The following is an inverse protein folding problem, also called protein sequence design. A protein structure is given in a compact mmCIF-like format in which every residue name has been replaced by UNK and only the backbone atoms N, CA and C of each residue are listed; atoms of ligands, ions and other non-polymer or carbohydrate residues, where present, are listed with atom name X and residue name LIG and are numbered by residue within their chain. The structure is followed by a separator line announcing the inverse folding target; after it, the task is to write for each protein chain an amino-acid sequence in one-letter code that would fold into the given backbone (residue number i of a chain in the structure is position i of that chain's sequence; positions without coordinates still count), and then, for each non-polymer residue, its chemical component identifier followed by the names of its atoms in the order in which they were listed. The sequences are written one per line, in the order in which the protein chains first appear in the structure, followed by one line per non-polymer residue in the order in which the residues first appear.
data_IF_432317742746
#
_entry.id   IF_432317742746
#
_cell.length_a   1.000
_cell.length_b   1.000
_cell.length_c   1.000
_cell.angle_alpha   90.00
_cell.angle_beta   90.00
_cell.angle_gamma   90.00
#
_symmetry.space_group_name_H-M   'P 1'
#
loop_
_entity.id
_entity.type
_entity.pdbx_description
1 polymer ?
#
# COMPACT_ATOMS: atom_id res chain seq x y z
N UNK A 1 21.96 -0.10 4.01
CA UNK A 1 21.10 0.26 4.51
C UNK A 1 20.42 1.01 3.90
N UNK A 2 20.08 1.41 3.05
CA UNK A 2 18.86 2.09 2.57
C UNK A 2 17.71 1.88 2.23
N UNK A 3 17.40 0.94 3.26
CA UNK A 3 15.57 0.96 3.17
C UNK A 3 14.75 1.71 2.92
N UNK A 4 14.71 2.23 2.09
CA UNK A 4 13.64 3.47 2.34
C UNK A 4 12.55 3.08 1.70
N UNK A 5 11.56 3.63 2.12
CA UNK A 5 9.59 3.21 1.82
C UNK A 5 9.53 3.82 0.54
N UNK A 6 8.95 3.03 -0.04
CA UNK A 6 8.26 3.87 -1.54
C UNK A 6 6.81 3.95 -1.55
N UNK A 7 6.30 4.47 -2.26
CA UNK A 7 4.81 4.15 -2.56
C UNK A 7 4.46 3.56 -3.32
N UNK A 8 4.14 2.03 -3.27
CA UNK A 8 3.53 1.49 -4.86
C UNK A 8 2.02 1.39 -5.19
N UNK A 9 1.48 1.94 -4.30
CA UNK A 9 -0.41 2.41 -4.68
C UNK A 9 -1.25 3.15 -3.79
N UNK A 10 -1.94 3.36 -4.76
CA UNK A 10 -2.88 4.33 -3.46
C UNK A 10 -4.67 3.86 -3.68
N UNK A 11 -5.07 3.58 -2.16
CA UNK A 11 -6.48 3.21 -2.28
C UNK A 11 -7.11 4.13 -1.81
N UNK A 12 -8.25 4.00 -1.90
CA UNK A 12 -9.43 4.97 -1.77
C UNK A 12 -10.32 4.46 -0.26
N UNK A 13 -10.02 3.01 -0.02
CA UNK A 13 -10.88 2.77 0.90
C UNK A 13 -10.53 1.64 1.66
N UNK A 14 -10.35 1.64 2.64
CA UNK A 14 -9.83 0.69 3.92
C UNK A 14 -9.86 -0.86 3.14
N UNK A 15 -11.18 -1.23 3.06
CA UNK A 15 -11.18 -2.61 2.49
C UNK A 15 -9.81 -3.18 1.69
N UNK A 16 -10.05 -2.31 0.32
CA UNK A 16 -9.12 -2.31 -0.57
C UNK A 16 -7.54 -2.39 -0.31
N UNK A 17 -6.91 -1.30 0.69
CA UNK A 17 -5.75 -1.11 1.28
C UNK A 17 -5.33 -2.40 1.89
N UNK A 18 -6.19 -2.85 2.57
CA UNK A 18 -6.43 -4.14 3.61
C UNK A 18 -5.76 -5.15 3.23
N UNK A 19 -6.71 -5.76 1.93
CA UNK A 19 -6.87 -6.88 0.96
C UNK A 19 -5.00 -7.28 0.57
N UNK A 20 -4.68 -5.85 -0.04
CA UNK A 20 -3.54 -5.45 -0.71
C UNK A 20 -2.72 -5.98 0.19
N UNK A 21 -2.53 -5.12 1.22
CA UNK A 21 -1.66 -5.76 2.42
C UNK A 21 -1.74 -7.19 2.94
N UNK A 22 -2.71 -7.65 2.97
CA UNK A 22 -3.06 -9.30 3.47
C UNK A 22 -2.26 -9.67 2.06
N UNK A 23 -2.27 -9.86 0.73
CA UNK A 23 -1.38 -10.10 -0.42
C UNK A 23 0.07 -10.32 0.21
N UNK A 24 0.62 -8.76 0.08
CA UNK A 24 1.89 -8.91 0.41
C UNK A 24 2.00 -9.64 1.56
N UNK A 25 1.52 -9.43 2.44
CA UNK A 25 2.31 -9.78 3.88
C UNK A 25 2.46 -11.96 3.14
N UNK A 26 1.08 -11.89 2.86
CA UNK A 26 1.58 -13.94 2.74
C UNK A 26 2.79 -14.27 1.80
N UNK A 27 3.34 -13.16 1.20
CA UNK A 27 4.23 -13.35 0.41
C UNK A 27 5.76 -12.96 1.02
N UNK A 28 5.67 -12.98 1.92
CA UNK A 28 7.02 -12.53 3.55
C UNK A 28 7.10 -10.93 2.65
N UNK A 29 6.46 -10.03 2.15
CA UNK A 29 7.04 -8.47 2.10
C UNK A 29 6.11 -7.88 2.95
N UNK A 30 6.69 -7.01 3.76
CA UNK A 30 6.58 -5.48 4.90
C UNK A 30 6.02 -4.85 3.81
N UNK A 31 4.55 -4.33 4.56
CA UNK A 31 4.28 -3.30 4.03
C UNK A 31 3.34 -2.43 5.28
N UNK A 32 3.51 -0.90 4.65
CA UNK A 32 3.12 -0.20 5.62
C UNK A 32 2.11 1.05 5.05
N UNK A 33 0.76 1.34 5.79
CA UNK A 33 0.09 2.05 5.36
C UNK A 33 0.22 3.43 5.55
N UNK A 34 0.00 4.62 4.90
CA UNK A 34 0.09 5.51 5.28
C UNK A 34 -1.04 6.46 5.21
N UNK A 35 -1.93 6.93 5.77
CA UNK A 35 -3.20 7.31 6.00
C UNK A 35 -3.10 8.69 6.38
N UNK A 36 -3.68 9.25 4.73
CA UNK A 36 -3.36 10.83 4.88
C UNK A 36 -4.74 11.38 4.98
N UNK A 37 -4.37 12.40 6.23
CA UNK A 37 -5.65 12.86 6.13
C UNK A 37 -5.74 14.30 5.95
N UNK A 38 -6.18 14.96 4.50
CA UNK A 38 -6.06 15.76 4.20
C UNK A 38 -7.43 16.77 4.57
N UNK A 39 -7.21 18.32 4.50
CA UNK A 39 -8.28 19.16 4.91
C UNK A 39 -9.70 18.70 3.85
N UNK A 40 -9.75 18.04 2.68
CA UNK A 40 -11.05 17.69 2.15
C UNK A 40 -12.09 16.59 2.91
N UNK A 41 -11.61 16.25 3.98
CA UNK A 41 -12.36 15.37 4.34
C UNK A 41 -13.58 15.62 4.41
N UNK A 42 -13.72 16.67 4.21
CA UNK A 42 -15.59 16.94 4.09
C UNK A 42 -16.58 16.55 2.55
N UNK A 43 -15.54 15.89 2.11
CA UNK A 43 -15.93 15.31 1.04
C UNK A 43 -15.88 13.58 1.14
N UNK A 44 -15.40 13.19 2.51
CA UNK A 44 -15.44 11.80 2.75
C UNK A 44 -14.25 11.16 2.14
N UNK A 45 -13.29 12.35 1.91
CA UNK A 45 -12.14 11.38 0.87
C UNK A 45 -10.71 10.98 1.49
N UNK A 46 -10.70 9.46 1.78
CA UNK A 46 -9.15 9.38 2.26
C UNK A 46 -8.42 8.50 1.47
N UNK A 47 -6.92 8.84 1.84
CA UNK A 47 -6.17 8.64 0.44
C UNK A 47 -5.31 7.63 1.77
N UNK A 48 -5.14 6.28 0.92
CA UNK A 48 -4.22 5.07 1.52
C UNK A 48 -3.00 5.12 1.03
N UNK A 49 -1.82 5.55 1.42
CA UNK A 49 -0.94 4.73 0.60
C UNK A 49 -0.35 3.58 1.04
N UNK A 50 0.28 2.69 0.11
CA UNK A 50 0.68 1.61 0.60
C UNK A 50 1.87 1.70 -0.05
N UNK A 51 2.94 0.89 1.03
CA UNK A 51 4.31 1.55 0.87
C UNK A 51 5.12 0.04 1.67
N UNK A 52 6.74 0.31 0.38
CA UNK A 52 7.31 -0.75 0.97
C UNK A 52 8.50 -0.49 0.75
N UNK A 53 9.37 -1.32 1.27
CA UNK A 53 10.80 -1.06 1.09
C UNK A 53 11.35 -1.40 0.11
N UNK A 54 12.23 -0.06 -0.91
CA UNK A 54 12.15 0.07 -2.19
C UNK A 54 13.23 -1.27 -3.07
N UNK A 55 13.52 -2.22 -1.88
CA UNK A 55 14.16 -3.37 -2.23
C UNK A 55 13.02 -4.56 -2.44
N UNK A 56 11.83 -4.46 -2.26
CA UNK A 56 10.44 -5.23 -2.49
C UNK A 56 9.68 -4.83 -3.50
N UNK A 57 10.00 -3.26 -4.30
CA UNK A 57 9.33 -2.92 -4.42
C UNK A 57 8.17 -3.78 -6.05
N UNK A 58 9.75 -4.10 -6.63
CA UNK A 58 9.01 -4.95 -7.71
C UNK A 58 8.50 -6.11 -7.54
N UNK A 59 8.80 -6.42 -6.85
CA UNK A 59 7.87 -7.79 -6.47
C UNK A 59 6.99 -8.11 -5.89
N UNK A 60 6.70 -6.82 -5.33
CA UNK A 60 5.18 -6.41 -4.78
C UNK A 60 4.37 -5.71 -5.80
N UNK A 61 4.62 -5.08 -6.67
CA UNK A 61 3.61 -4.70 -7.73
C UNK A 61 3.71 -5.56 -8.37
N UNK A 62 4.29 -6.68 -8.97
CA UNK A 62 4.14 -8.16 -9.50
C UNK A 62 2.80 -9.11 -8.47
N UNK A 63 2.95 -9.19 -7.45
CA UNK A 63 2.02 -9.59 -6.73
C UNK A 63 0.61 -8.74 -6.48
N UNK A 64 0.58 -7.31 -6.61
CA UNK A 64 -0.55 -6.77 -6.55
C UNK A 64 -1.24 -7.11 -7.90
N UNK A 65 -0.28 -7.08 -8.94
CA UNK A 65 -1.06 -7.41 -10.22
C UNK A 65 -1.66 -8.48 -10.44
N UNK A 66 -1.49 -9.58 -9.74
CA UNK A 66 -1.94 -10.91 -10.06
C UNK A 66 -3.19 -10.92 -9.59
N UNK A 67 -4.59 -11.78 -10.30
CA UNK A 67 -5.70 -11.92 -10.32
C UNK A 67 -6.37 -13.06 -9.03
N UNK A 68 -6.88 -12.50 -7.81
CA UNK A 68 -7.37 -13.29 -6.98
C UNK A 68 -7.68 -14.51 -7.57
#
# INVERSE_FOLDING_TARGET
MNDKLVKIATFFNQFDVDLAKFKLEENGIYCFIKNEHVAQLQFGLANFELMVFQKDKEAALIILEQPV
#
